data_IF_595127615274
#
_entry.id   IF_595127615274
#
_cell.length_a   1.000
_cell.length_b   1.000
_cell.length_c   1.000
_cell.angle_alpha   90.00
_cell.angle_beta   90.00
_cell.angle_gamma   90.00
#
_symmetry.space_group_name_H-M   'P 1'
#
loop_
_entity.id
_entity.type
_entity.pdbx_description
1 polymer ?
#
# COMPACT_ATOMS: atom_id res chain seq x y z
N UNK A 1 4.69 5.88 -9.48
CA UNK A 1 3.07 6.28 -9.27
C UNK A 1 2.80 7.11 -8.36
N UNK A 2 1.71 7.94 -8.52
CA UNK A 2 0.71 8.68 -7.72
C UNK A 2 0.04 7.82 -6.60
N UNK A 3 -0.42 8.75 -5.64
CA UNK A 3 -1.31 7.64 -5.07
C UNK A 3 -3.27 7.17 -5.41
N UNK A 4 -3.17 8.12 -6.73
CA UNK A 4 -4.37 8.12 -7.27
C UNK A 4 -4.45 7.02 -8.40
N UNK A 5 -3.39 6.57 -8.80
CA UNK A 5 -2.73 5.20 -9.78
C UNK A 5 -2.72 4.56 -8.48
N UNK A 6 -2.11 4.46 -7.71
CA UNK A 6 -2.04 2.89 -6.52
C UNK A 6 -3.16 2.67 -6.06
N UNK A 7 -4.23 3.57 -5.81
CA UNK A 7 -5.33 3.47 -5.29
C UNK A 7 -6.21 2.78 -7.05
N UNK A 8 -6.07 2.74 -7.55
CA UNK A 8 -6.76 2.41 -8.80
C UNK A 8 -6.48 0.88 -8.90
N UNK A 9 -5.03 0.76 -9.23
CA UNK A 9 -4.58 -0.29 -9.49
C UNK A 9 -4.59 -1.58 -8.31
N UNK A 10 -4.58 -1.10 -7.33
CA UNK A 10 -4.78 -1.93 -6.22
C UNK A 10 -5.91 -2.18 -5.50
N UNK A 11 -6.92 -1.54 -6.19
CA UNK A 11 -8.11 -1.78 -5.97
C UNK A 11 -8.57 -1.04 -4.54
N UNK A 12 -7.65 -0.63 -3.69
CA UNK A 12 -7.56 0.41 -2.20
C UNK A 12 -7.90 1.69 -2.31
N UNK A 13 -8.52 2.54 -1.01
CA UNK A 13 -9.01 3.90 -1.60
C UNK A 13 -7.05 4.48 -0.85
N UNK A 14 -7.22 5.93 -1.18
CA UNK A 14 -6.23 6.54 -0.90
C UNK A 14 -5.79 6.59 0.64
N UNK A 15 -7.04 6.81 1.48
CA UNK A 15 -6.71 6.91 2.72
C UNK A 15 -6.11 5.75 3.64
N UNK A 16 -6.66 4.42 3.16
CA UNK A 16 -6.16 3.15 3.60
C UNK A 16 -4.66 2.99 3.03
N UNK A 17 -4.19 2.96 1.93
CA UNK A 17 -2.84 3.13 1.70
C UNK A 17 -1.86 4.01 2.51
N UNK A 18 -2.39 5.18 2.49
CA UNK A 18 -1.98 5.84 3.50
C UNK A 18 -1.65 5.59 4.91
N UNK A 19 -2.47 4.82 5.40
CA UNK A 19 -2.40 4.10 6.55
C UNK A 19 -1.64 3.01 6.69
N UNK A 20 -1.79 2.06 5.73
CA UNK A 20 -0.65 0.55 5.61
C UNK A 20 0.68 1.68 5.43
N UNK A 21 1.03 2.81 5.03
CA UNK A 21 2.17 2.88 4.93
C UNK A 21 2.70 4.03 5.99
N UNK A 22 1.84 4.05 6.52
CA UNK A 22 2.21 4.53 7.72
C UNK A 22 2.35 3.80 9.18
N UNK A 23 1.65 2.42 8.94
CA UNK A 23 2.42 1.26 9.86
C UNK A 23 3.17 0.46 9.30
N UNK A 24 3.76 0.53 8.24
CA UNK A 24 4.79 0.02 7.74
C UNK A 24 4.98 -0.99 6.77
N UNK A 25 3.65 -1.39 6.47
CA UNK A 25 3.01 -2.48 5.37
C UNK A 25 3.67 -2.27 4.07
N UNK A 26 4.07 -0.76 3.64
CA UNK A 26 4.46 -0.45 2.57
C UNK A 26 6.11 0.70 2.94
N UNK A 27 6.92 0.43 2.54
CA UNK A 27 7.65 1.81 2.93
C UNK A 27 7.08 3.11 2.48
N UNK A 28 7.68 4.09 3.55
CA UNK A 28 6.98 5.26 3.02
C UNK A 28 7.87 5.36 1.50
N UNK A 29 6.68 6.53 0.57
CA UNK A 29 6.89 7.12 -0.49
C UNK A 29 7.78 7.88 -0.63
N UNK A 30 8.80 8.16 -1.72
CA UNK A 30 9.75 8.58 -2.00
C UNK A 30 8.74 10.30 -2.55
N UNK A 31 9.40 11.11 -2.30
CA UNK A 31 8.81 12.41 -2.70
C UNK A 31 9.45 13.30 -3.85
N UNK A 32 9.11 13.78 -5.01
CA UNK A 32 9.34 13.85 -5.96
C UNK A 32 10.06 15.55 -5.71
N UNK A 33 10.91 16.34 -6.49
CA UNK A 33 11.49 17.49 -6.35
C UNK A 33 10.17 18.31 -6.00
N UNK A 34 8.87 18.55 -6.42
CA UNK A 34 7.81 19.37 -6.23
C UNK A 34 7.00 18.86 -5.30
N UNK A 35 7.12 17.83 -4.12
CA UNK A 35 6.74 17.63 -3.11
C UNK A 35 5.66 16.47 -3.17
N UNK A 36 5.24 16.26 -4.70
CA UNK A 36 4.70 14.40 -4.68
C UNK A 36 4.92 13.45 -4.40
N UNK A 37 3.90 12.30 -3.60
CA UNK A 37 4.23 11.10 -3.19
C UNK A 37 4.33 10.02 -4.50
N UNK A 38 5.40 9.41 -4.29
CA UNK A 38 6.03 8.65 -5.47
C UNK A 38 5.66 7.22 -5.03
N UNK A 39 4.86 6.70 -5.43
CA UNK A 39 4.98 5.43 -5.38
C UNK A 39 5.65 3.90 -6.57
N UNK A 40 5.49 2.79 -5.96
CA UNK A 40 6.15 2.06 -6.86
C UNK A 40 5.37 0.73 -7.62
N UNK A 41 5.34 0.06 -8.30
CA UNK A 41 4.78 -1.00 -8.63
C UNK A 41 4.49 -1.89 -8.01
N UNK A 42 6.05 -2.41 -6.79
CA UNK A 42 6.13 -3.35 -5.87
C UNK A 42 5.23 -2.94 -5.05
N UNK A 43 4.98 -1.77 -4.47
CA UNK A 43 4.56 -1.24 -3.08
C UNK A 43 2.31 -1.43 -4.03
N UNK A 44 2.30 -1.49 -5.33
CA UNK A 44 0.95 -2.11 -5.80
C UNK A 44 0.75 -3.03 -5.71
N UNK A 45 1.44 -4.26 -5.88
CA UNK A 45 1.63 -5.59 -5.69
C UNK A 45 1.42 -6.08 -4.43
N UNK A 46 2.51 -5.30 -3.46
CA UNK A 46 2.15 -5.57 -1.92
C UNK A 46 0.71 -5.04 -1.34
N UNK A 47 0.11 -4.32 -1.70
CA UNK A 47 -1.29 -3.90 -1.46
C UNK A 47 -2.30 -4.67 -2.49
N UNK A 48 -1.92 -5.25 -3.03
CA UNK A 48 -3.17 -6.28 -3.65
C UNK A 48 -3.03 -7.32 -3.11
N UNK A 49 -2.20 -7.73 -3.01
CA UNK A 49 -1.67 -9.24 -1.78
C UNK A 49 -2.91 -8.46 -0.36
N UNK A 50 -2.27 -7.34 0.12
CA UNK A 50 -3.17 -7.15 1.52
C UNK A 50 -4.33 -7.44 1.75
N UNK A 51 -5.02 -6.36 0.36
CA UNK A 51 -6.34 -6.48 -0.26
C UNK A 51 -6.93 -7.81 -0.37
N UNK A 52 -6.24 -8.41 -0.76
CA UNK A 52 -6.60 -10.31 -0.70
C UNK A 52 -6.59 -10.69 -0.11
N UNK A 53 -5.59 -10.80 1.15
CA UNK A 53 -5.50 -11.22 2.58
C UNK A 53 -6.54 -10.92 3.39
N UNK A 54 -7.03 -9.47 3.64
CA UNK A 54 -8.25 -9.22 4.09
C UNK A 54 -9.31 -10.09 4.12
N UNK A 55 -9.36 -10.02 2.88
CA UNK A 55 -11.24 -10.62 2.37
C UNK A 55 -10.89 -11.81 2.35
N UNK A 56 -9.98 -12.34 2.47
CA UNK A 56 -9.68 -14.39 3.22
C UNK A 56 -9.68 -14.26 4.53
N UNK A 57 -9.81 -13.06 5.30
CA UNK A 57 -10.10 -13.12 6.78
C UNK A 57 -8.46 -13.19 7.73
N UNK A 58 -7.50 -12.56 6.70
CA UNK A 58 -6.29 -12.74 8.04
C UNK A 58 -6.62 -11.32 8.62
N UNK A 59 -5.62 -11.41 9.88
CA UNK A 59 -5.43 -9.53 10.65
C UNK A 59 -5.07 -9.45 10.02
N UNK A 60 -4.30 -8.02 10.47
CA UNK A 60 -3.52 -7.28 10.19
C UNK A 60 -1.82 -7.22 10.84
N UNK A 61 -2.21 -7.73 11.95
CA UNK A 61 -0.99 -8.23 12.79
C UNK A 61 -0.03 -9.42 11.43
N UNK A 62 -1.03 -10.41 10.98
CA UNK A 62 -0.35 -11.84 10.05
C UNK A 62 -0.05 -11.02 9.08
N UNK A 63 -0.57 -10.63 8.58
CA UNK A 63 -0.32 -10.09 6.77
C UNK A 63 0.83 -8.77 7.07
N UNK A 64 1.30 -8.06 7.97
CA UNK A 64 2.66 -7.81 7.81
C UNK A 64 3.48 -8.36 8.54
N UNK A 65 3.40 -9.90 9.07
CA UNK A 65 4.43 -10.42 9.61
C UNK A 65 4.55 -11.35 7.63
N UNK A 66 3.50 -11.64 6.83
CA UNK A 66 3.58 -12.26 5.95
C UNK A 66 4.76 -11.38 4.68
N UNK A 67 4.22 -9.96 4.78
CA UNK A 67 5.26 -9.13 4.28
C UNK A 67 5.96 -8.89 3.76
N UNK A 68 6.33 -8.81 5.63
CA UNK A 68 7.90 -8.05 6.66
C UNK A 68 8.74 -9.21 6.39
#
# INVERSE_FOLDING_TARGET
>A
MNIGQVAKLSGLNAKLIRHYESIGIIPKATRTEAGYRNYSEVDVHTLTFVKRARGLGFSMKEIKKLVG
#
